data_IF_971129154016
#
_entry.id   IF_971129154016
#
_cell.length_a   1.000
_cell.length_b   1.000
_cell.length_c   1.000
_cell.angle_alpha   90.00
_cell.angle_beta   90.00
_cell.angle_gamma   90.00
#
_symmetry.space_group_name_H-M   'P 1'
#
loop_
_entity.id
_entity.type
_entity.pdbx_description
1 polymer ?
#
# COMPACT_ATOMS: atom_id res chain seq x y z
N UNK A 1 10.76 -16.17 15.73
CA UNK A 1 10.23 -15.10 16.81
C UNK A 1 9.47 -14.58 15.36
N UNK A 2 8.05 -14.57 15.70
CA UNK A 2 6.71 -13.92 14.53
C UNK A 2 6.88 -12.37 15.09
N UNK A 3 7.66 -11.33 14.54
CA UNK A 3 7.07 -9.84 14.85
C UNK A 3 5.71 -9.53 14.61
N UNK A 4 5.08 -8.91 15.81
CA UNK A 4 3.63 -8.62 15.67
C UNK A 4 3.43 -7.22 15.80
N UNK A 5 2.84 -5.91 14.82
CA UNK A 5 3.12 -5.16 15.55
C UNK A 5 1.45 -4.86 16.26
N UNK A 6 1.65 -4.00 17.82
CA UNK A 6 0.29 -4.28 18.36
C UNK A 6 -0.03 -2.31 17.82
N UNK A 7 0.47 -1.67 17.72
CA UNK A 7 -0.63 -0.22 17.68
C UNK A 7 0.67 0.38 16.47
N UNK A 8 0.18 1.31 15.47
CA UNK A 8 1.28 2.01 14.53
C UNK A 8 0.53 3.22 14.34
N UNK A 9 1.33 4.27 13.77
CA UNK A 9 1.19 5.43 13.78
C UNK A 9 1.67 5.89 12.51
N UNK A 10 0.91 6.48 11.66
CA UNK A 10 1.34 7.19 10.13
C UNK A 10 0.82 8.34 10.00
N UNK A 11 1.77 9.30 9.67
CA UNK A 11 1.65 10.99 9.88
C UNK A 11 1.26 11.55 8.48
N UNK A 12 0.89 12.33 7.96
CA UNK A 12 1.10 13.03 7.04
C UNK A 12 1.01 14.19 6.93
N UNK A 13 2.14 14.98 7.66
CA UNK A 13 1.85 16.45 8.39
C UNK A 13 1.97 17.10 7.51
N UNK A 14 1.57 17.17 5.93
CA UNK A 14 1.25 18.18 5.25
C UNK A 14 -0.21 18.26 5.13
N UNK A 15 -1.06 17.46 5.15
CA UNK A 15 -2.77 17.59 5.47
C UNK A 15 -3.37 17.31 6.61
N UNK A 16 -2.21 17.27 7.66
CA UNK A 16 -2.73 17.20 9.16
C UNK A 16 -3.86 15.52 9.46
N UNK A 17 -3.19 14.18 8.83
CA UNK A 17 -3.64 13.50 8.60
C UNK A 17 -3.18 12.17 9.40
N UNK A 18 -3.65 11.72 10.67
CA UNK A 18 -2.87 11.16 11.12
C UNK A 18 -3.74 9.44 11.16
N UNK A 19 -3.20 8.51 10.64
CA UNK A 19 -3.85 7.38 11.20
C UNK A 19 -3.67 6.37 11.46
N UNK A 20 -4.01 5.73 12.14
CA UNK A 20 -3.88 4.71 13.29
C UNK A 20 -4.04 3.43 12.84
N UNK A 21 -3.86 2.32 13.24
CA UNK A 21 -3.91 0.70 13.66
C UNK A 21 -3.33 0.41 14.46
N UNK A 22 -4.40 -0.08 15.74
CA UNK A 22 -4.02 -0.87 16.88
C UNK A 22 -5.35 -2.15 16.63
N UNK A 23 -4.32 -3.50 17.00
CA UNK A 23 -5.12 -5.03 17.14
C UNK A 23 -6.20 -5.01 18.26
N UNK A 24 -6.35 -4.07 18.97
CA UNK A 24 -7.55 -3.58 19.76
C UNK A 24 -8.47 -3.09 19.11
N UNK A 25 -8.54 -2.25 17.94
CA UNK A 25 -9.84 -1.55 17.39
C UNK A 25 -9.72 -1.41 15.57
N UNK A 26 -10.36 -1.19 15.32
CA UNK A 26 -10.65 -0.59 13.79
C UNK A 26 -9.84 0.38 12.89
N UNK A 27 -9.29 0.76 11.97
CA UNK A 27 -8.19 1.89 11.67
C UNK A 27 -8.98 3.12 11.67
N UNK A 28 -8.25 4.00 12.19
CA UNK A 28 -8.72 5.36 12.04
C UNK A 28 -8.10 6.39 11.44
N UNK A 29 -8.87 7.60 10.79
CA UNK A 29 -8.05 8.83 10.60
C UNK A 29 -8.53 9.72 11.39
N UNK A 30 -8.04 10.67 11.81
CA UNK A 30 -8.41 11.28 12.40
C UNK A 30 -9.54 11.50 13.75
N UNK A 31 -9.06 10.19 14.47
CA UNK A 31 -9.77 9.54 15.44
C UNK A 31 -11.41 8.89 14.90
N UNK A 32 -12.03 8.98 13.42
CA UNK A 32 -12.79 8.56 13.26
C UNK A 32 -12.00 6.92 12.07
N UNK A 33 -13.46 6.01 12.38
CA UNK A 33 -13.26 5.32 11.50
C UNK A 33 -13.18 5.31 9.70
N UNK A 34 -12.09 4.43 9.57
CA UNK A 34 -12.22 4.37 8.09
C UNK A 34 -12.64 3.11 7.36
N UNK A 35 -12.66 3.19 6.19
CA UNK A 35 -13.09 1.93 5.34
C UNK A 35 -12.16 1.79 3.97
N UNK A 36 -12.00 0.45 3.28
CA UNK A 36 -11.14 0.72 1.85
C UNK A 36 -12.63 1.17 1.13
N UNK A 37 -12.09 1.41 -0.21
CA UNK A 37 -13.21 1.64 -0.85
C UNK A 37 -13.89 0.13 -1.66
N UNK A 38 -15.28 0.31 -2.43
CA UNK A 38 -15.52 -1.09 -2.78
C UNK A 38 -15.43 -1.11 -3.69
N UNK A 39 -14.91 -0.19 -4.86
CA UNK A 39 -14.95 -0.67 -6.22
C UNK A 39 -13.56 -1.70 -6.36
N UNK A 40 -13.72 -2.72 -6.98
CA UNK A 40 -13.05 -4.63 -7.38
C UNK A 40 -12.51 -4.43 -8.50
N UNK A 41 -13.72 -3.45 -9.68
CA UNK A 41 -13.01 -3.90 -10.48
C UNK A 41 -12.02 -2.69 -11.19
N UNK A 42 -10.57 -3.36 -11.86
CA UNK A 42 -9.78 -2.80 -12.07
C UNK A 42 -9.83 -1.68 -13.43
N UNK A 43 -10.84 -1.85 -13.85
CA UNK A 43 -10.80 -0.68 -15.01
C UNK A 43 -11.73 0.97 -14.73
N UNK A 44 -12.41 0.67 -13.29
CA UNK A 44 -12.64 1.14 -12.43
C UNK A 44 -12.06 1.86 -11.39
N UNK A 45 -10.86 1.20 -11.15
CA UNK A 45 -10.11 1.76 -9.57
C UNK A 45 -9.10 2.39 -10.22
N UNK A 46 -8.59 3.02 -9.07
CA UNK A 46 -6.99 3.87 -9.31
C UNK A 46 -5.92 2.86 -8.58
N UNK A 47 -5.21 2.65 -9.05
CA UNK A 47 -3.57 2.10 -8.68
C UNK A 47 -2.88 3.34 -8.29
N UNK A 48 -2.38 2.99 -7.08
CA UNK A 48 -1.17 3.15 -6.19
C UNK A 48 0.18 2.51 -6.44
N UNK A 49 1.20 3.17 -7.09
CA UNK A 49 2.64 2.73 -7.56
C UNK A 49 3.64 3.17 -7.64
N UNK A 50 4.83 2.38 -7.39
CA UNK A 50 6.30 3.39 -7.76
C UNK A 50 6.89 2.89 -9.08
N UNK A 51 8.07 3.05 -9.43
CA UNK A 51 8.61 3.03 -10.11
C UNK A 51 9.49 2.13 -9.57
N UNK A 52 10.08 0.65 -10.03
CA UNK A 52 11.30 -0.05 -9.51
C UNK A 52 12.74 0.61 -9.29
N UNK A 53 12.59 0.86 -8.23
CA UNK A 53 14.26 1.89 -7.96
C UNK A 53 15.85 0.57 -8.01
N UNK A 54 15.27 -0.63 -8.43
CA UNK A 54 16.73 -1.02 -8.63
C UNK A 54 15.82 -2.21 -10.26
N UNK A 55 14.76 -1.71 -10.34
CA UNK A 55 14.73 -2.54 -12.00
C UNK A 55 15.41 -2.52 -12.58
N UNK A 56 15.62 -3.20 -13.66
CA UNK A 56 15.86 -3.60 -14.95
C UNK A 56 14.49 -2.71 -16.11
N UNK A 57 15.06 -1.70 -16.15
CA UNK A 57 14.36 -1.04 -17.18
C UNK A 57 14.59 -1.49 -18.78
N UNK A 58 14.58 -2.98 -18.83
CA UNK A 58 14.55 -3.63 -20.16
C UNK A 58 13.45 -3.06 -20.66
N UNK A 59 13.31 -3.34 -22.50
CA UNK A 59 12.24 -3.30 -23.06
C UNK A 59 10.59 -4.22 -22.67
N UNK A 60 11.65 -5.20 -22.35
CA UNK A 60 10.65 -6.15 -21.98
C UNK A 60 9.97 -5.48 -20.31
N UNK A 61 10.29 -5.65 -19.31
CA UNK A 61 10.23 -5.08 -18.43
C UNK A 61 8.84 -3.60 -17.95
N UNK A 62 9.75 -2.63 -19.43
CA UNK A 62 9.05 -2.03 -19.46
C UNK A 62 7.62 -1.50 -19.78
N UNK A 63 7.77 -3.05 -21.20
CA UNK A 63 6.39 -3.08 -21.70
C UNK A 63 5.87 -3.83 -20.99
N UNK A 64 5.66 -5.18 -19.90
CA UNK A 64 5.08 -5.26 -18.72
C UNK A 64 4.46 -3.84 -17.90
N UNK A 65 5.11 -3.34 -17.60
CA UNK A 65 4.79 -1.98 -16.78
C UNK A 65 3.56 -1.45 -17.16
N UNK A 66 3.90 -1.12 -18.68
CA UNK A 66 3.01 -0.41 -19.78
C UNK A 66 1.35 -1.06 -19.68
N UNK A 67 1.62 -2.49 -19.84
CA UNK A 67 0.63 -3.24 -19.72
C UNK A 67 -0.58 -3.50 -19.00
N UNK A 68 0.65 -3.19 -17.83
CA UNK A 68 -0.05 -3.71 -16.32
C UNK A 68 -0.96 -2.54 -15.91
N UNK A 69 -0.42 -0.57 -16.49
CA UNK A 69 -0.91 0.54 -16.02
C UNK A 69 -1.90 0.65 -16.70
N UNK A 70 -1.79 0.54 -18.19
CA UNK A 70 -2.99 0.71 -18.90
C UNK A 70 -4.11 0.54 -18.65
N UNK A 71 -4.41 -0.92 -17.79
CA UNK A 71 -5.28 -1.68 -17.33
C UNK A 71 -6.51 -1.07 -16.02
N UNK A 72 -5.65 -0.08 -15.68
CA UNK A 72 -6.61 0.08 -14.53
C UNK A 72 -7.07 1.83 -15.46
N UNK A 73 -8.10 2.38 -14.20
CA UNK A 73 -8.80 3.48 -14.58
C UNK A 73 -7.62 4.88 -14.42
N UNK A 74 -6.96 4.30 -13.33
CA UNK A 74 -6.46 5.71 -13.00
C UNK A 74 -5.01 5.21 -12.26
N UNK A 75 -3.94 5.60 -12.39
CA UNK A 75 -2.80 5.75 -11.83
C UNK A 75 -2.18 6.88 -11.42
N UNK A 76 -1.41 6.40 -9.76
CA UNK A 76 -0.69 7.47 -8.81
C UNK A 76 0.05 7.29 -8.24
N UNK A 77 1.40 7.87 -8.88
CA UNK A 77 2.84 7.74 -8.15
C UNK A 77 3.27 8.44 -7.30
N UNK A 78 2.80 8.43 -5.85
CA UNK A 78 2.99 9.47 -4.69
C UNK A 78 4.23 9.83 -4.14
N UNK A 79 5.25 8.26 -4.63
CA UNK A 79 6.85 8.57 -3.95
C UNK A 79 6.55 8.03 -2.24
N UNK A 80 5.72 7.41 -1.27
CA UNK A 80 5.49 6.66 -0.34
C UNK A 80 5.01 5.79 -0.30
N UNK A 81 5.50 4.37 -0.27
CA UNK A 81 4.42 3.48 -0.17
C UNK A 81 3.92 2.93 1.34
N UNK A 82 3.86 3.76 2.84
CA UNK A 82 3.50 4.05 3.65
C UNK A 82 1.91 4.75 3.86
N UNK A 83 2.23 5.92 2.74
CA UNK A 83 1.48 6.46 2.59
C UNK A 83 -0.02 6.17 1.02
N UNK A 84 0.46 5.22 0.62
CA UNK A 84 -0.20 5.26 -0.54
C UNK A 84 -0.95 3.57 0.36
N UNK A 85 -0.14 2.98 1.29
CA UNK A 85 -1.12 1.57 2.08
C UNK A 85 -2.09 2.75 2.73
N UNK A 86 -2.02 3.89 3.59
CA UNK A 86 -2.94 4.39 4.16
C UNK A 86 -4.09 5.01 3.44
N UNK A 87 -3.44 5.15 2.04
CA UNK A 87 -4.74 5.77 0.95
C UNK A 87 -5.62 4.70 0.55
N UNK A 88 -4.92 3.42 0.55
CA UNK A 88 -5.83 2.42 0.53
C UNK A 88 -6.91 2.24 1.52
N UNK A 89 -6.11 2.20 2.81
CA UNK A 89 -6.76 1.45 3.70
C UNK A 89 -8.12 2.80 4.14
N UNK A 90 -8.02 4.26 3.61
CA UNK A 90 -8.96 5.51 3.82
C UNK A 90 -9.50 5.13 2.39
N UNK A 91 -9.47 4.43 1.63
CA UNK A 91 -10.54 4.48 0.34
C UNK A 91 -9.91 5.56 -0.54
N UNK A 92 -8.87 6.24 -0.50
CA UNK A 92 -8.77 7.21 -1.40
C UNK A 92 -8.27 6.55 -2.26
N UNK A 93 -7.19 5.38 -2.55
CA UNK A 93 -6.93 4.41 -3.74
C UNK A 93 -7.58 3.59 -3.45
N UNK A 94 -7.89 2.43 -4.13
CA UNK A 94 -8.30 1.12 -4.64
C UNK A 94 -7.30 -0.06 -3.98
N UNK A 95 -5.94 0.38 -4.58
CA UNK A 95 -4.99 -0.54 -4.87
C UNK A 95 -3.53 0.13 -4.83
N UNK A 96 -3.14 -0.84 -3.75
CA UNK A 96 -1.18 -0.61 -4.10
C UNK A 96 -0.62 -1.30 -4.04
N UNK A 97 0.49 -1.18 -5.56
CA UNK A 97 1.46 -2.85 -5.58
C UNK A 97 2.83 -1.89 -6.09
N UNK A 98 3.81 -2.52 -5.74
CA UNK A 98 5.15 -2.32 -5.87
C UNK A 98 5.87 -3.12 -5.97
N UNK A 99 7.28 -3.36 -6.44
CA UNK A 99 8.32 -4.07 -6.58
C UNK A 99 9.43 -3.57 -6.26
N UNK A 100 10.42 -4.42 -4.92
CA UNK A 100 11.11 -4.38 -4.37
C UNK A 100 11.57 -3.35 -3.70
N UNK A 101 10.19 -3.20 -2.74
CA UNK A 101 9.97 -2.46 -1.36
C UNK A 101 10.22 -3.33 -0.07
N UNK A 102 10.95 -2.26 0.57
CA UNK A 102 11.28 -3.19 2.10
C UNK A 102 10.58 -3.19 2.75
N UNK A 103 9.96 -4.46 3.89
CA UNK A 103 9.01 -4.20 4.62
C UNK A 103 8.98 -3.06 5.87
N UNK A 104 10.21 -2.43 5.71
CA UNK A 104 9.69 -0.91 6.74
C UNK A 104 8.82 0.11 5.50
N UNK A 105 9.08 0.19 4.51
CA UNK A 105 8.28 0.94 3.78
C UNK A 105 6.59 0.58 4.19
N UNK A 106 6.36 -0.42 4.11
CA UNK A 106 4.89 -0.87 4.39
C UNK A 106 4.35 -1.36 5.77
N UNK A 107 5.53 -1.72 6.95
CA UNK A 107 4.96 -2.33 8.34
C UNK A 107 3.75 -1.43 8.66
N UNK A 108 3.90 -0.11 8.59
CA UNK A 108 2.38 0.68 9.30
C UNK A 108 1.50 0.30 8.79
N UNK A 109 1.57 0.34 7.17
CA UNK A 109 0.44 0.61 6.42
C UNK A 109 -0.35 -0.92 6.36
N UNK A 110 0.14 -1.69 6.12
CA UNK A 110 -0.35 -3.50 6.34
C UNK A 110 -1.26 -3.56 7.94
N UNK A 111 -0.13 -2.78 8.37
CA UNK A 111 -0.82 -3.43 10.31
C UNK A 111 -2.21 -2.30 10.17
N UNK A 112 -2.21 -1.37 9.30
CA UNK A 112 -3.51 -0.15 9.39
C UNK A 112 -4.42 -1.19 8.31
N UNK A 113 -4.06 -1.79 7.16
CA UNK A 113 -5.37 -2.60 6.02
C UNK A 113 -5.50 -3.85 6.88
N UNK A 114 -4.67 -4.44 7.92
CA UNK A 114 -4.68 -5.31 8.28
C UNK A 114 -5.91 -5.50 9.68
N UNK A 115 -6.23 -4.27 10.23
CA UNK A 115 -7.78 -3.87 11.13
C UNK A 115 -8.67 -3.84 10.07
N UNK A 116 -8.72 -3.74 8.69
CA UNK A 116 -10.13 -3.34 7.65
C UNK A 116 -10.46 -4.85 7.70
N UNK A 117 -9.65 -6.20 7.75
CA UNK A 117 -9.61 -7.55 7.18
C UNK A 117 -9.20 -7.46 5.83
N UNK A 118 -9.18 -7.11 5.13
CA UNK A 118 -8.26 -6.76 4.02
C UNK A 118 -7.55 -8.06 3.32
N UNK A 119 -8.00 -8.46 1.80
CA UNK A 119 -6.78 -9.46 1.83
C UNK A 119 -5.25 -8.47 1.42
N UNK A 120 -4.25 -9.29 2.05
CA UNK A 120 -2.63 -8.28 1.51
C UNK A 120 -2.41 -9.68 0.97
N UNK A 121 -1.80 -10.06 -0.04
CA UNK A 121 -1.11 -9.86 -0.94
C UNK A 121 0.78 -10.29 -1.02
N UNK A 122 1.59 -10.49 -0.21
CA UNK A 122 2.91 -10.18 -0.10
C UNK A 122 3.89 -11.32 -0.61
N UNK A 123 3.38 -11.41 -2.13
CA UNK A 123 4.31 -12.22 -3.20
C UNK A 123 5.16 -12.27 -3.77
N UNK A 124 5.73 -10.52 -2.69
CA UNK A 124 7.14 -10.39 -3.76
C UNK A 124 8.38 -9.74 -2.57
N UNK A 125 7.65 -9.29 -1.25
CA UNK A 125 8.61 -8.87 -0.26
C UNK A 125 9.40 -9.76 0.24
N UNK A 126 9.75 -11.12 0.78
CA UNK A 126 10.45 -11.99 1.47
C UNK A 126 11.42 -12.81 0.42
N UNK A 127 12.83 -11.67 0.08
CA UNK A 127 13.61 -12.45 -0.57
C UNK A 127 14.80 -11.47 0.98
N UNK A 128 14.52 -12.69 2.16
CA UNK A 128 15.68 -12.53 3.46
C UNK A 128 16.62 -12.84 2.93
N UNK A 129 17.50 -12.91 1.78
CA UNK A 129 18.73 -13.34 2.18
C UNK A 129 19.45 -12.63 3.51
N UNK A 130 19.23 -13.87 4.35
CA UNK A 130 20.54 -14.17 5.56
C UNK A 130 21.37 -14.79 4.83
N UNK A 131 22.70 -14.39 5.31
CA UNK A 131 23.67 -14.77 4.96
C UNK A 131 24.28 -16.82 5.30
#
# INVERSE_FOLDING_TARGET
MKMKLLWVFLNDFNRGSLYEGSIDSKAKLNNEDIYVSSIHDKSKATLATGLPAKGNFNKESMSELSNELVSWKKVRMIGSAAMSCAYVASGQFDQYQEKGIFLWDIAAGLSILRQLEEIIHLNHILKINSK
#
